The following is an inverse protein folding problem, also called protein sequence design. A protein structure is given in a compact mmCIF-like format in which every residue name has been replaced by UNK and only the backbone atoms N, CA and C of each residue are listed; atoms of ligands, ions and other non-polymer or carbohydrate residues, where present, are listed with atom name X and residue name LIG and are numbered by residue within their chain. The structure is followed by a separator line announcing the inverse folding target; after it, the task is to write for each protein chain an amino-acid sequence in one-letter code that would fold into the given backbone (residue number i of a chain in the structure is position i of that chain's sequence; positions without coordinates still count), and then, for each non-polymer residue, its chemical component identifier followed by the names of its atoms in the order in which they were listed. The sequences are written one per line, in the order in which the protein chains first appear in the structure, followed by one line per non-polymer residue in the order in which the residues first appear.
data_IF_568813884785
#
_entry.id   IF_568813884785
#
_cell.length_a   1.000
_cell.length_b   1.000
_cell.length_c   1.000
_cell.angle_alpha   90.00
_cell.angle_beta   90.00
_cell.angle_gamma   90.00
#
_symmetry.space_group_name_H-M   'P 1'
#
loop_
_entity.id
_entity.type
_entity.pdbx_description
1 polymer ?
#
# COMPACT_ATOMS: atom_id res chain seq x y z
N UNK A 1 33.61 -7.06 5.77
CA UNK A 1 32.00 -7.87 6.58
C UNK A 1 32.13 -6.77 7.50
N UNK A 2 31.60 -6.21 7.51
CA UNK A 2 30.93 -5.21 8.85
C UNK A 2 29.78 -5.55 8.89
N UNK A 3 29.11 -6.71 9.04
CA UNK A 3 27.92 -7.29 8.44
C UNK A 3 26.53 -6.31 9.27
N UNK A 4 27.17 -6.01 10.37
CA UNK A 4 26.13 -5.74 11.81
C UNK A 4 26.66 -3.90 12.00
N UNK A 5 25.69 -2.87 12.16
CA UNK A 5 26.19 -1.73 12.45
C UNK A 5 26.43 -2.27 14.34
N UNK A 6 27.34 -1.88 15.17
CA UNK A 6 27.48 -1.41 16.64
C UNK A 6 26.13 -1.92 17.28
N UNK A 7 25.17 -0.82 16.68
CA UNK A 7 23.93 -0.57 17.24
C UNK A 7 22.74 -1.79 16.75
N UNK A 8 22.90 -2.59 15.93
CA UNK A 8 22.11 -3.62 15.75
C UNK A 8 22.69 -4.94 16.67
N UNK A 9 23.73 -5.15 16.84
CA UNK A 9 24.77 -6.08 17.91
C UNK A 9 24.04 -5.42 18.94
N UNK A 10 24.05 -4.01 19.76
CA UNK A 10 22.88 -3.88 21.25
C UNK A 10 21.81 -4.31 20.97
N UNK A 11 21.28 -3.87 20.05
CA UNK A 11 19.66 -4.71 20.41
C UNK A 11 19.55 -5.61 20.18
N UNK A 12 20.36 -7.02 19.14
CA UNK A 12 20.07 -8.05 19.02
C UNK A 12 20.61 -8.71 20.90
N UNK A 13 21.66 -7.85 21.28
CA UNK A 13 21.66 -8.71 22.92
C UNK A 13 21.08 -8.56 23.59
N UNK A 14 20.48 -6.80 23.37
CA UNK A 14 19.20 -6.52 24.23
C UNK A 14 17.86 -7.66 24.20
N UNK A 15 17.33 -8.11 23.04
CA UNK A 15 16.24 -9.04 22.60
C UNK A 15 16.91 -10.66 23.73
N UNK A 16 18.09 -11.32 23.45
CA UNK A 16 18.47 -12.57 23.96
C UNK A 16 17.95 -12.00 26.00
N UNK A 17 18.27 -11.13 25.84
CA UNK A 17 18.17 -11.22 27.96
C UNK A 17 16.24 -10.78 28.00
N UNK A 18 15.96 -9.97 27.07
CA UNK A 18 14.18 -9.02 27.67
C UNK A 18 13.36 -9.91 26.10
N UNK A 19 13.77 -10.88 25.57
CA UNK A 19 13.00 -11.06 24.33
C UNK A 19 12.34 -9.62 23.45
N UNK A 20 12.81 -8.70 23.91
CA UNK A 20 12.16 -6.98 23.36
C UNK A 20 13.71 -6.51 22.68
N UNK A 21 13.61 -5.58 21.98
CA UNK A 21 14.91 -4.64 20.79
C UNK A 21 13.82 -3.03 20.70
N UNK A 22 13.60 -2.87 21.62
CA UNK A 22 13.07 -1.50 21.84
C UNK A 22 13.18 -0.30 20.97
N UNK A 23 12.34 -0.36 19.95
CA UNK A 23 12.22 0.77 18.82
C UNK A 23 12.59 1.99 18.85
N UNK A 24 12.55 2.85 20.35
CA UNK A 24 12.03 3.77 21.07
C UNK A 24 13.45 4.65 20.26
N UNK A 25 14.62 4.08 20.43
CA UNK A 25 15.88 4.86 20.20
C UNK A 25 16.25 5.05 18.83
N UNK A 26 15.35 3.84 17.65
CA UNK A 26 15.37 4.24 16.44
C UNK A 26 15.05 5.55 15.65
N UNK A 27 14.39 6.82 16.58
CA UNK A 27 13.99 7.90 15.39
C UNK A 27 15.11 8.72 15.96
N UNK A 28 15.55 8.93 17.32
CA UNK A 28 16.66 9.84 17.77
C UNK A 28 18.65 9.68 17.09
N UNK A 29 18.31 8.54 16.52
CA UNK A 29 19.69 8.24 16.16
C UNK A 29 20.48 9.15 14.72
N UNK A 30 19.10 9.90 14.14
CA UNK A 30 19.21 10.31 12.68
C UNK A 30 19.91 11.90 12.62
N UNK A 31 20.68 12.40 14.03
CA UNK A 31 21.45 13.53 14.37
C UNK A 31 22.80 13.42 14.67
N UNK A 32 23.38 12.16 14.48
CA UNK A 32 24.77 11.88 14.66
C UNK A 32 25.60 11.31 13.02
N UNK A 33 25.92 12.38 12.55
CA UNK A 33 26.22 12.36 11.11
C UNK A 33 27.35 10.77 11.04
N UNK A 34 27.86 10.89 10.15
CA UNK A 34 28.68 9.84 9.19
C UNK A 34 30.08 10.66 9.78
N UNK A 35 31.04 10.13 10.70
CA UNK A 35 32.17 10.40 10.79
C UNK A 35 33.20 9.40 10.00
N UNK A 36 33.49 10.17 8.86
CA UNK A 36 34.60 10.01 8.54
C UNK A 36 36.08 9.54 8.96
N UNK A 37 35.90 8.21 9.56
CA UNK A 37 37.26 8.19 10.03
C UNK A 37 38.38 7.88 8.78
N UNK A 38 39.15 8.63 8.63
CA UNK A 38 40.44 8.34 7.55
C UNK A 38 41.71 9.99 7.75
N UNK A 39 41.66 9.43 9.02
CA UNK A 39 43.49 10.50 9.43
C UNK A 39 44.78 9.48 8.71
N UNK A 40 45.19 10.53 8.11
CA UNK A 40 46.49 10.49 7.63
C UNK A 40 48.05 9.52 7.93
N UNK A 41 48.32 8.93 7.65
CA UNK A 41 49.67 8.74 7.31
C UNK A 41 50.69 8.58 6.47
N UNK A 42 50.89 9.13 5.71
CA UNK A 42 52.52 9.63 4.95
C UNK A 42 53.34 8.26 4.14
N UNK A 43 54.26 9.27 3.73
CA UNK A 43 55.59 9.09 2.78
C UNK A 43 55.94 8.57 1.56
N UNK A 44 56.08 9.65 0.50
CA UNK A 44 56.80 9.30 -0.14
C UNK A 44 57.80 8.73 -0.58
N UNK A 45 58.02 7.54 -1.94
CA UNK A 45 59.42 7.86 -2.52
C UNK A 45 59.10 7.53 -4.24
N UNK A 46 60.12 8.69 -4.67
CA UNK A 46 60.08 8.37 -6.47
C UNK A 46 60.90 6.92 -7.18
N UNK A 47 60.72 7.03 -8.31
CA UNK A 47 61.65 6.41 -8.95
C UNK A 47 61.22 5.86 -10.21
N UNK A 48 61.68 6.77 -11.62
CA UNK A 48 62.54 6.47 -12.60
C UNK A 48 61.63 5.12 -13.64
N UNK A 49 60.83 6.02 -15.07
CA UNK A 49 61.87 6.39 -15.81
C UNK A 49 62.10 4.66 -16.95
N UNK A 50 61.15 4.67 -17.90
CA UNK A 50 61.82 4.20 -19.47
C UNK A 50 61.03 3.26 -20.14
N UNK A 51 60.48 3.49 -21.78
CA UNK A 51 60.73 3.30 -22.71
C UNK A 51 60.14 1.93 -23.27
N UNK A 52 59.04 1.66 -23.61
CA UNK A 52 59.42 1.63 -25.43
C UNK A 52 59.42 0.20 -26.22
N UNK A 53 58.44 -0.19 -26.76
CA UNK A 53 58.58 -1.01 -27.83
C UNK A 53 57.92 -2.50 -28.16
N UNK A 54 56.54 -2.68 -28.71
CA UNK A 54 56.74 -3.46 -29.69
C UNK A 54 57.50 -4.69 -30.35
N UNK A 55 56.75 -5.75 -30.37
CA UNK A 55 56.42 -6.74 -31.25
C UNK A 55 55.74 -8.23 -31.19
N UNK A 56 54.76 -8.36 -32.07
CA UNK A 56 54.51 -9.64 -32.81
C UNK A 56 53.86 -10.88 -31.98
N UNK A 57 52.80 -11.48 -32.25
CA UNK A 57 52.25 -12.81 -32.53
C UNK A 57 52.77 -14.12 -31.85
N UNK A 58 52.14 -14.96 -31.76
CA UNK A 58 51.43 -15.71 -32.83
C UNK A 58 50.34 -16.98 -31.61
N UNK A 59 48.98 -17.46 -32.38
CA UNK A 59 48.61 -18.40 -31.77
C UNK A 59 49.39 -19.57 -30.63
N UNK A 60 48.68 -20.08 -29.76
CA UNK A 60 47.39 -20.93 -29.98
C UNK A 60 46.66 -21.79 -28.56
N UNK A 61 45.62 -22.63 -28.38
CA UNK A 61 44.61 -23.65 -28.17
C UNK A 61 45.79 -23.92 -26.30
N UNK A 62 44.39 -24.25 -25.94
CA UNK A 62 43.53 -25.48 -24.82
C UNK A 62 44.62 -25.13 -23.50
N UNK A 63 43.66 -25.18 -22.73
CA UNK A 63 43.65 -26.25 -21.28
C UNK A 63 42.00 -25.82 -20.50
N UNK A 64 41.02 -26.04 -20.65
CA UNK A 64 40.27 -26.68 -19.57
C UNK A 64 40.09 -26.45 -18.08
N UNK A 65 40.52 -25.61 -17.18
CA UNK A 65 39.95 -25.85 -16.04
C UNK A 65 38.60 -24.77 -15.50
N UNK A 66 38.09 -25.76 -14.78
CA UNK A 66 36.33 -25.34 -14.33
C UNK A 66 37.18 -24.67 -13.02
N UNK A 67 36.84 -23.37 -13.30
CA UNK A 67 37.35 -22.66 -12.09
C UNK A 67 35.99 -21.07 -11.48
N UNK A 68 35.23 -21.66 -10.73
CA UNK A 68 34.04 -20.50 -10.29
C UNK A 68 34.44 -19.11 -10.16
N UNK A 69 34.48 -18.26 -11.64
CA UNK A 69 34.91 -16.72 -11.10
C UNK A 69 33.34 -16.12 -10.90
N UNK A 70 33.63 -15.75 -9.42
CA UNK A 70 32.44 -14.71 -9.23
C UNK A 70 32.54 -13.39 -10.08
N UNK A 71 31.34 -12.99 -10.77
CA UNK A 71 31.94 -11.68 -11.54
C UNK A 71 31.34 -10.74 -10.20
N UNK A 72 32.56 -9.88 -9.69
CA UNK A 72 32.81 -8.51 -9.17
C UNK A 72 32.37 -7.81 -10.05
N UNK A 73 30.96 -7.18 -10.37
CA UNK A 73 30.50 -6.42 -11.13
C UNK A 73 30.86 -5.41 -9.84
N UNK A 74 31.74 -4.58 -9.46
CA UNK A 74 31.80 -3.22 -8.86
C UNK A 74 31.40 -2.20 -9.67
N UNK A 75 29.68 -2.28 -9.24
CA UNK A 75 28.94 -1.09 -9.78
C UNK A 75 29.33 0.29 -8.83
N UNK A 76 30.25 0.87 -9.25
CA UNK A 76 30.59 2.48 -8.98
C UNK A 76 29.05 3.40 -9.19
N UNK A 77 27.96 2.67 -8.19
CA UNK A 77 26.62 3.26 -8.40
C UNK A 77 27.13 5.04 -7.96
N UNK A 78 26.57 5.98 -8.76
CA UNK A 78 26.82 7.36 -8.44
C UNK A 78 25.37 7.34 -6.84
N UNK A 79 26.08 7.65 -5.55
CA UNK A 79 24.82 7.80 -4.59
C UNK A 79 23.87 8.89 -5.03
N UNK A 80 22.63 8.94 -5.75
CA UNK A 80 21.68 9.79 -5.65
C UNK A 80 21.53 9.81 -4.38
N UNK A 81 21.72 10.67 -3.70
CA UNK A 81 20.74 11.14 -2.28
C UNK A 81 19.28 11.39 -3.07
N UNK A 82 18.52 9.87 -1.92
CA UNK A 82 17.16 9.38 -1.73
C UNK A 82 16.56 10.55 -0.69
N UNK A 83 15.77 11.66 -0.81
CA UNK A 83 15.71 12.24 0.43
C UNK A 83 14.63 11.52 1.45
N UNK A 84 14.10 10.73 0.59
CA UNK A 84 12.91 9.81 1.06
C UNK A 84 13.81 8.86 2.24
N UNK A 85 15.09 8.35 2.43
CA UNK A 85 16.27 7.54 3.39
C UNK A 85 15.81 8.55 4.91
N UNK A 86 15.78 9.55 4.64
CA UNK A 86 16.31 10.45 5.90
C UNK A 86 14.63 10.18 6.69
N UNK A 87 13.29 9.71 6.13
CA UNK A 87 12.69 9.54 7.06
C UNK A 87 12.37 8.62 8.27
N UNK A 88 11.87 8.86 9.36
CA UNK A 88 11.55 8.30 10.31
C UNK A 88 10.84 7.26 10.34
N UNK A 89 10.12 6.68 9.47
CA UNK A 89 9.26 5.88 9.13
C UNK A 89 10.71 4.69 8.40
N UNK A 90 11.07 5.39 6.99
CA UNK A 90 11.82 4.10 6.46
C UNK A 90 12.49 3.90 7.57
N UNK A 91 14.07 4.67 8.46
CA UNK A 91 14.84 4.15 9.20
C UNK A 91 14.14 3.33 10.44
N UNK A 92 12.87 3.43 10.51
CA UNK A 92 12.53 2.12 11.18
C UNK A 92 12.19 1.06 11.02
N UNK A 93 11.78 1.16 9.52
CA UNK A 93 11.54 -0.23 8.79
C UNK A 93 12.34 -1.14 8.79
N UNK A 94 13.83 -0.09 8.30
CA UNK A 94 15.23 -0.48 8.11
C UNK A 94 15.74 -1.42 9.30
N UNK A 95 15.49 -0.42 10.34
CA UNK A 95 16.31 -1.08 11.40
C UNK A 95 15.70 -2.19 12.18
N UNK A 96 14.24 -2.57 12.03
CA UNK A 96 13.27 -4.20 12.03
C UNK A 96 13.95 -4.78 10.89
N UNK A 97 14.19 -4.10 9.64
CA UNK A 97 14.56 -5.43 8.60
C UNK A 97 15.81 -6.11 9.00
N UNK A 98 17.07 -5.09 9.70
CA UNK A 98 18.70 -5.75 10.18
C UNK A 98 18.41 -6.41 11.67
N UNK A 99 17.35 -6.93 12.28
CA UNK A 99 17.10 -7.23 13.22
C UNK A 99 16.53 -8.46 13.14
N UNK A 100 15.51 -8.69 11.79
CA UNK A 100 15.07 -9.83 10.98
C UNK A 100 16.16 -10.49 10.27
N UNK A 101 17.33 -10.15 9.51
CA UNK A 101 18.71 -10.19 9.00
C UNK A 101 19.41 -11.00 10.05
N UNK A 102 19.16 -10.69 11.42
CA UNK A 102 19.94 -11.21 12.46
C UNK A 102 19.66 -12.17 12.99
N UNK A 103 18.41 -11.99 13.22
CA UNK A 103 17.37 -13.21 13.82
C UNK A 103 17.72 -14.59 12.69
N UNK A 104 17.75 -14.21 11.26
CA UNK A 104 17.69 -15.55 10.28
C UNK A 104 19.16 -15.94 10.61
N UNK A 105 20.20 -15.13 10.60
CA UNK A 105 21.62 -15.12 10.97
C UNK A 105 22.16 -16.08 11.72
N UNK A 106 21.70 -15.79 13.28
CA UNK A 106 21.53 -16.70 14.25
C UNK A 106 20.64 -17.44 14.59
N UNK A 107 20.07 -17.85 13.90
CA UNK A 107 18.59 -18.69 14.11
C UNK A 107 17.78 -18.79 14.94
N UNK A 108 17.40 -17.45 15.20
CA UNK A 108 16.62 -17.07 16.51
C UNK A 108 14.79 -16.65 15.74
N UNK A 109 14.32 -17.60 15.42
CA UNK A 109 13.14 -17.41 15.23
C UNK A 109 12.38 -16.83 15.53
N UNK A 110 12.12 -16.22 17.13
CA UNK A 110 11.27 -15.31 17.48
C UNK A 110 11.74 -13.77 17.42
N UNK A 111 13.03 -13.31 17.12
CA UNK A 111 13.09 -12.40 16.74
C UNK A 111 12.81 -11.65 15.01
N UNK A 112 13.10 -13.39 14.14
CA UNK A 112 12.56 -12.80 13.21
C UNK A 112 11.01 -12.78 13.24
N UNK A 113 10.37 -13.18 13.54
CA UNK A 113 8.75 -12.67 14.05
C UNK A 113 8.41 -12.13 14.38
N UNK A 114 9.06 -11.59 15.22
CA UNK A 114 8.95 -9.93 16.12
C UNK A 114 9.01 -9.43 15.46
N UNK A 115 10.64 -9.07 14.35
CA UNK A 115 10.18 -8.25 13.33
C UNK A 115 9.96 -8.16 12.13
N UNK A 116 9.21 -9.18 11.96
CA UNK A 116 8.39 -8.96 10.75
C UNK A 116 7.01 -8.47 11.06
N UNK A 117 6.62 -8.73 11.95
CA UNK A 117 5.15 -7.97 12.88
C UNK A 117 5.29 -6.20 13.34
N UNK A 118 6.95 -6.45 13.50
CA UNK A 118 6.97 -4.15 13.61
C UNK A 118 6.80 -4.12 12.71
N UNK A 119 7.68 -4.24 11.59
CA UNK A 119 7.79 -3.81 9.89
C UNK A 119 5.88 -3.94 9.83
N UNK A 120 5.29 -4.74 9.94
CA UNK A 120 4.11 -5.03 9.49
C UNK A 120 3.43 -3.85 9.90
N UNK A 121 2.97 -3.93 11.71
CA UNK A 121 2.46 -2.75 12.00
C UNK A 121 3.48 -1.22 11.18
N UNK A 122 3.95 -1.56 11.22
CA UNK A 122 4.70 0.42 11.08
C UNK A 122 3.82 0.52 9.64
N UNK A 123 3.96 -0.17 8.56
CA UNK A 123 3.60 -0.24 6.85
C UNK A 123 1.89 0.01 7.23
N UNK A 124 1.53 -1.06 8.14
CA UNK A 124 -0.64 -0.89 7.47
C UNK A 124 -0.72 -0.10 8.92
N UNK A 125 0.11 0.88 9.42
CA UNK A 125 -0.22 2.24 10.15
C UNK A 125 -0.36 3.33 9.53
N UNK A 126 -0.10 3.32 8.00
CA UNK A 126 0.35 4.45 7.58
C UNK A 126 -0.81 4.77 6.49
N UNK A 127 -0.69 6.37 6.14
CA UNK A 127 -1.63 6.72 5.46
C UNK A 127 -0.93 6.46 3.95
N UNK A 128 -1.72 6.77 2.87
CA UNK A 128 -1.66 6.45 1.65
C UNK A 128 -0.36 7.66 1.25
N UNK A 129 -1.21 8.51 1.65
CA UNK A 129 -0.45 9.97 0.88
C UNK A 129 0.59 10.02 2.06
N UNK A 130 1.48 9.49 3.16
CA UNK A 130 2.73 9.66 3.75
C UNK A 130 3.84 10.32 3.25
N UNK A 131 4.65 11.31 3.80
CA UNK A 131 5.86 11.38 2.63
C UNK A 131 6.58 10.38 2.59
N UNK A 132 6.60 9.21 3.02
CA UNK A 132 7.37 8.34 3.31
C UNK A 132 7.44 7.03 1.71
N UNK A 133 5.74 6.89 1.31
CA UNK A 133 5.26 6.02 0.64
C UNK A 133 5.94 5.85 -0.55
N UNK A 134 6.29 7.31 -1.59
CA UNK A 134 6.95 7.17 -2.57
C UNK A 134 8.54 6.34 -2.43
N UNK A 135 9.11 6.57 -1.31
CA UNK A 135 10.29 5.83 -1.48
C UNK A 135 10.28 3.89 -0.72
N UNK A 136 9.00 3.68 -0.39
CA UNK A 136 8.59 2.25 -0.61
C UNK A 136 9.67 1.18 -1.50
N UNK A 137 9.64 1.69 -2.72
CA UNK A 137 10.26 0.63 -4.09
C UNK A 137 12.21 0.63 -3.33
N UNK A 138 12.79 2.26 -3.18
CA UNK A 138 14.03 2.15 -2.29
C UNK A 138 14.27 1.25 -1.22
N UNK A 139 12.88 1.55 -0.27
CA UNK A 139 12.94 0.41 0.74
C UNK A 139 13.17 -0.81 0.64
N UNK A 140 12.21 -1.94 0.04
CA UNK A 140 11.68 -2.51 -0.59
C UNK A 140 13.31 -3.43 -1.17
N UNK A 141 14.00 -2.74 -2.38
CA UNK A 141 15.28 -3.06 -2.42
C UNK A 141 16.27 -3.35 -1.31
N UNK A 142 16.42 -2.01 -0.73
CA UNK A 142 17.35 -1.84 0.36
C UNK A 142 17.76 -2.80 1.46
N UNK A 143 15.83 -3.50 1.62
CA UNK A 143 15.75 -4.78 2.78
C UNK A 143 16.03 -6.17 1.90
N UNK A 144 15.67 -6.18 0.85
CA UNK A 144 15.69 -7.56 -0.08
C UNK A 144 17.50 -7.87 -0.21
N UNK A 145 18.20 -6.69 -0.16
CA UNK A 145 19.72 -6.51 -0.17
C UNK A 145 19.83 -7.20 1.18
N UNK A 146 19.40 -6.87 2.22
CA UNK A 146 20.14 -7.31 3.66
C UNK A 146 19.66 -8.53 3.82
N UNK A 147 18.45 -9.33 3.88
CA UNK A 147 17.84 -10.27 4.14
C UNK A 147 16.36 -10.38 2.93
N UNK A 148 16.78 -11.53 2.31
CA UNK A 148 15.63 -12.39 1.04
C UNK A 148 15.24 -13.51 2.04
N UNK A 149 14.03 -13.08 2.82
CA UNK A 149 13.09 -14.25 3.42
C UNK A 149 11.94 -13.95 2.80
N UNK A 150 10.80 -15.05 2.86
CA UNK A 150 9.28 -14.66 2.31
C UNK A 150 8.84 -14.24 3.03
N UNK A 151 8.93 -14.24 4.49
CA UNK A 151 7.86 -13.23 4.95
C UNK A 151 8.32 -11.75 4.78
N UNK A 152 9.20 -11.51 5.06
CA UNK A 152 9.43 -10.07 4.33
C UNK A 152 9.03 -10.02 3.52
N UNK A 153 9.57 -10.20 2.12
CA UNK A 153 9.12 -9.95 0.80
C UNK A 153 7.74 -9.89 0.60
N UNK A 154 6.51 -10.78 1.19
CA UNK A 154 5.51 -10.82 1.13
C UNK A 154 4.64 -9.21 1.76
N UNK A 155 5.37 -8.82 2.83
CA UNK A 155 4.75 -7.80 3.52
C UNK A 155 5.21 -6.24 2.99
N UNK A 156 6.50 -6.50 2.03
CA UNK A 156 7.18 -5.32 2.03
C UNK A 156 6.47 -5.19 0.12
N UNK A 157 6.02 -6.39 -0.59
CA UNK A 157 5.50 -6.40 -1.62
C UNK A 157 3.88 -5.79 -1.66
N UNK A 158 3.12 -6.47 -0.49
CA UNK A 158 1.63 -6.16 -0.22
C UNK A 158 1.61 -4.82 0.26
N UNK A 159 2.89 -3.83 0.85
CA UNK A 159 2.82 -2.42 1.08
C UNK A 159 2.89 -1.51 0.06
N UNK A 160 3.56 -2.73 -1.02
CA UNK A 160 4.14 -1.80 -2.54
C UNK A 160 3.10 -1.80 -3.37
N UNK A 161 2.14 -2.89 -3.39
CA UNK A 161 0.65 -3.19 -4.33
C UNK A 161 -0.33 -1.86 -3.81
N UNK A 162 -0.66 -2.09 -2.40
CA UNK A 162 -1.59 -1.00 -1.81
C UNK A 162 -1.27 0.64 -2.13
N UNK A 163 0.20 0.90 -2.14
CA UNK A 163 0.43 2.03 -2.64
C UNK A 163 0.93 2.29 -4.24
N UNK A 164 0.52 1.29 -5.19
CA UNK A 164 0.50 1.11 -6.10
C UNK A 164 0.51 2.76 -7.27
N UNK A 165 -0.59 3.00 -6.71
CA UNK A 165 -1.31 4.37 -7.69
C UNK A 165 -0.04 5.63 -7.58
N UNK A 166 0.26 5.43 -5.94
CA UNK A 166 0.90 6.74 -5.62
C UNK A 166 2.45 6.69 -6.23
N UNK A 167 2.73 5.56 -5.90
CA UNK A 167 4.23 5.25 -6.51
C UNK A 167 4.29 5.58 -8.12
N UNK A 168 3.48 4.63 -8.63
CA UNK A 168 3.20 5.00 -10.21
C UNK A 168 3.31 6.28 -10.42
N UNK A 169 2.33 7.16 -10.01
CA UNK A 169 2.16 8.61 -10.28
C UNK A 169 3.56 9.55 -9.93
N UNK A 170 4.57 9.24 -8.97
CA UNK A 170 5.71 9.64 -8.08
C UNK A 170 6.38 9.41 -8.95
N UNK A 171 6.41 8.05 -9.98
CA UNK A 171 7.55 7.68 -11.17
C UNK A 171 8.64 6.94 -10.52
N UNK A 172 8.46 6.77 -9.11
CA UNK A 172 10.06 6.04 -8.15
C UNK A 172 10.58 4.34 -8.60
N UNK A 173 9.02 3.95 -9.48
CA UNK A 173 9.93 2.80 -10.04
C UNK A 173 10.18 2.89 -11.25
N UNK A 174 10.22 3.96 -11.75
CA UNK A 174 11.06 3.79 -13.19
C UNK A 174 13.05 3.50 -13.49
N UNK A 175 13.51 4.19 -11.53
CA UNK A 175 14.85 3.93 -11.72
C UNK A 175 15.20 2.76 -11.19
N UNK A 176 14.02 1.49 -10.34
CA UNK A 176 13.90 0.21 -9.57
C UNK A 176 14.33 -0.48 -10.42
N UNK A 177 15.37 -1.14 -9.62
CA UNK A 177 15.99 -2.78 -10.49
C UNK A 177 14.95 -3.62 -10.29
N UNK A 178 13.95 -3.36 -9.39
CA UNK A 178 12.59 -4.37 -8.99
C UNK A 178 12.12 -4.86 -9.96
N UNK A 179 11.80 -3.78 -11.33
CA UNK A 179 11.10 -3.64 -12.25
C UNK A 179 12.04 -3.66 -13.65
N UNK A 180 11.67 -4.68 -14.77
CA UNK A 180 11.89 -4.51 -16.01
C UNK A 180 10.81 -3.29 -16.88
N UNK A 181 11.67 -2.34 -17.47
CA UNK A 181 10.88 -1.17 -18.24
C UNK A 181 9.20 -2.18 -18.58
N UNK A 182 9.29 -3.29 -19.50
CA UNK A 182 8.34 -3.95 -19.39
C UNK A 182 7.16 -4.47 -18.44
N UNK A 183 7.48 -5.05 -17.41
CA UNK A 183 6.92 -4.89 -16.42
C UNK A 183 5.96 -3.65 -15.80
N UNK A 184 7.31 -2.90 -15.74
CA UNK A 184 6.65 -1.36 -15.53
C UNK A 184 5.23 -0.76 -16.59
N UNK A 185 5.27 -1.13 -18.03
CA UNK A 185 4.62 -1.08 -18.59
C UNK A 185 3.28 -1.32 -18.35
N UNK A 186 3.59 -3.00 -18.02
CA UNK A 186 2.22 -4.02 -17.52
C UNK A 186 1.68 -3.04 -16.47
N UNK A 187 2.43 -2.87 -15.94
CA UNK A 187 2.08 -2.64 -14.43
C UNK A 187 1.12 -1.23 -14.33
N UNK A 188 1.38 -0.14 -15.24
CA UNK A 188 0.67 1.09 -15.52
C UNK A 188 -1.06 0.86 -15.67
N UNK A 189 -0.44 -0.21 -17.06
CA UNK A 189 -1.99 -0.70 -17.95
C UNK A 189 -2.67 -1.29 -16.55
N UNK A 190 -2.39 -2.29 -15.79
CA UNK A 190 -3.13 -3.06 -14.64
C UNK A 190 -3.80 -2.02 -13.71
N UNK A 191 -3.12 -0.97 -13.35
CA UNK A 191 -3.24 0.39 -12.48
C UNK A 191 -4.43 0.96 -13.04
N UNK A 192 -3.89 1.78 -13.79
CA UNK A 192 -5.00 2.32 -14.69
C UNK A 192 -6.44 1.67 -15.13
N UNK A 193 -6.06 0.33 -15.69
CA UNK A 193 -8.05 -0.79 -15.94
C UNK A 193 -8.52 -0.80 -14.53
N UNK A 194 -7.72 -0.87 -13.10
CA UNK A 194 -8.31 -1.10 -12.18
C UNK A 194 -8.57 0.25 -11.72
N UNK A 195 -8.17 0.69 -12.02
CA UNK A 195 -9.01 2.60 -11.15
C UNK A 195 -10.16 2.93 -12.09
N UNK A 196 -10.17 2.71 -13.93
CA UNK A 196 -11.36 2.55 -14.47
C UNK A 196 -12.55 1.52 -14.02
N UNK A 197 -12.14 0.56 -13.86
CA UNK A 197 -13.28 -0.20 -13.10
C UNK A 197 -13.54 0.44 -11.64
N UNK A 198 -12.68 0.29 -10.75
CA UNK A 198 -13.64 1.38 -9.58
C UNK A 198 -14.03 2.15 -9.93
N UNK A 199 -14.41 2.99 -10.72
CA UNK A 199 -14.99 4.26 -11.21
C UNK A 199 -16.24 3.75 -11.27
N UNK A 200 -16.31 3.02 -12.54
CA UNK A 200 -17.65 2.05 -13.20
C UNK A 200 -18.09 1.45 -12.12
N UNK A 201 -17.68 0.84 -10.95
CA UNK A 201 -17.93 0.29 -9.96
C UNK A 201 -19.11 1.11 -9.07
N UNK A 202 -17.95 2.23 -8.77
CA UNK A 202 -18.74 3.19 -7.78
C UNK A 202 -20.22 3.86 -8.30
N UNK A 203 -19.69 4.47 -9.80
CA UNK A 203 -21.02 4.88 -10.33
C UNK A 203 -22.15 3.55 -10.21
N UNK A 204 -21.91 2.71 -10.65
CA UNK A 204 -22.97 1.50 -10.46
C UNK A 204 -23.91 1.15 -9.40
N UNK A 205 -23.26 1.68 -7.96
CA UNK A 205 -23.45 1.10 -6.91
C UNK A 205 -24.32 1.99 -6.57
N UNK A 206 -23.83 3.64 -7.15
CA UNK A 206 -24.38 4.63 -6.83
C UNK A 206 -25.83 4.67 -7.51
N UNK A 207 -25.95 4.24 -8.97
CA UNK A 207 -26.78 4.45 -9.61
C UNK A 207 -28.04 2.79 -8.65
N UNK A 208 -27.77 2.27 -8.80
CA UNK A 208 -28.44 1.00 -8.14
C UNK A 208 -29.03 1.34 -6.72
N UNK A 209 -28.17 2.23 -5.81
CA UNK A 209 -29.43 2.80 -4.46
C UNK A 209 -29.86 3.88 -4.85
N UNK A 210 -29.82 4.71 -5.78
CA UNK A 210 -30.99 5.42 -6.52
C UNK A 210 -32.16 4.62 -7.09
N UNK A 211 -32.01 4.18 -7.73
CA UNK A 211 -33.29 3.16 -8.48
C UNK A 211 -34.32 2.01 -7.13
N UNK A 212 -33.07 1.65 -6.25
CA UNK A 212 -34.11 0.77 -5.38
C UNK A 212 -34.57 1.61 -3.98
N UNK A 213 -34.00 2.98 -3.50
CA UNK A 213 -34.68 3.81 -3.05
C UNK A 213 -36.36 4.36 -3.71
N UNK A 214 -35.77 4.64 -4.97
CA UNK A 214 -37.05 4.77 -5.46
C UNK A 214 -38.27 3.89 -5.28
N UNK A 215 -37.61 2.52 -6.31
CA UNK A 215 -38.48 0.80 -6.11
C UNK A 215 -39.13 0.58 -4.50
N UNK A 216 -38.40 1.02 -3.36
CA UNK A 216 -39.07 0.91 -2.09
C UNK A 216 -39.94 2.08 -1.45
N UNK A 217 -39.61 3.20 -2.21
CA UNK A 217 -40.80 4.56 -2.17
C UNK A 217 -42.12 4.05 -2.67
N UNK A 218 -42.06 3.52 -4.06
CA UNK A 218 -43.13 2.91 -5.29
C UNK A 218 -43.55 1.64 -4.56
N UNK A 219 -43.25 1.11 -3.85
CA UNK A 219 -43.69 -0.21 -2.94
C UNK A 219 -44.76 0.62 -1.72
N UNK A 220 -43.59 0.87 -1.04
CA UNK A 220 -44.37 1.77 -0.13
C UNK A 220 -45.71 2.31 -0.03
N UNK A 221 -45.65 3.17 -1.23
CA UNK A 221 -47.20 3.66 -1.69
C UNK A 221 -47.88 2.97 -2.31
N UNK A 222 -47.57 2.06 -2.95
CA UNK A 222 -48.45 1.29 -3.33
C UNK A 222 -49.06 -0.03 -2.55
N UNK A 223 -48.43 -0.18 -1.27
CA UNK A 223 -49.22 -1.03 -0.11
C UNK A 223 -49.93 0.13 0.47
N UNK A 224 -49.44 1.44 0.87
CA UNK A 224 -50.38 2.43 1.28
C UNK A 224 -52.19 2.42 0.99
N UNK A 225 -51.76 2.17 -0.56
CA UNK A 225 -52.72 3.04 -1.52
C UNK A 225 -53.73 1.27 -1.40
N UNK A 226 -53.56 0.32 -1.50
CA UNK A 226 -54.22 -1.59 -1.04
C UNK A 226 -54.51 -0.81 0.64
N UNK A 227 -53.82 -0.40 1.56
CA UNK A 227 -54.35 -0.32 2.58
C UNK A 227 -55.75 0.10 2.65
N UNK A 228 -55.99 1.74 1.98
CA UNK A 228 -56.76 2.71 1.89
C UNK A 228 -58.04 2.01 1.00
N UNK A 229 -57.65 1.55 -0.22
CA UNK A 229 -58.81 0.70 -0.85
C UNK A 229 -59.31 -0.30 -0.06
N UNK A 230 -59.33 -1.22 0.98
CA UNK A 230 -59.38 -2.13 2.04
C UNK A 230 -60.40 -1.53 2.67
N UNK A 231 -60.07 -0.24 3.32
CA UNK A 231 -60.56 0.46 4.49
C UNK A 231 -61.35 1.32 3.91
N UNK A 232 -61.65 1.84 2.46
CA UNK A 232 -62.89 2.53 1.82
C UNK A 232 -63.68 1.57 1.36
N UNK A 233 -63.37 0.14 1.10
CA UNK A 233 -64.65 -1.12 0.60
C UNK A 233 -65.18 -1.34 1.64
N UNK A 234 -64.37 -1.68 3.11
CA UNK A 234 -65.36 -2.07 4.02
C UNK A 234 -66.07 -1.17 4.68
N UNK A 235 -66.25 0.13 4.25
CA UNK A 235 -67.92 0.78 4.87
C UNK A 235 -68.62 1.27 4.12
N UNK A 236 -69.79 0.70 4.55
CA UNK A 236 -70.34 0.99 3.96
C UNK A 236 -71.80 2.09 3.78
N UNK A 237 -71.62 3.01 4.45
CA UNK A 237 -72.50 4.21 5.05
C UNK A 237 -71.09 5.39 4.84
N UNK A 238 -71.88 6.75 5.08
CA UNK A 238 -71.08 7.80 4.94
C UNK A 238 -70.95 7.84 6.26
N UNK A 239 -69.68 8.63 6.38
CA UNK A 239 -69.34 8.98 8.18
C UNK A 239 -69.61 9.93 8.72
N UNK A 240 -70.65 10.66 8.02
CA UNK A 240 -71.11 12.24 8.85
C UNK A 240 -72.87 11.72 9.25
N UNK A 241 -72.86 12.50 10.42
CA UNK A 241 -74.00 12.11 11.25
C UNK A 241 -75.10 12.36 10.33
N UNK A 242 -76.33 11.63 9.71
CA UNK A 242 -77.30 12.21 9.37
C UNK A 242 -77.25 12.22 8.02
N UNK A 243 -76.30 11.40 6.96
CA UNK A 243 -75.79 11.53 5.63
C UNK A 243 -76.63 9.79 5.55
N UNK A 244 -77.96 9.56 4.85
CA UNK A 244 -78.51 8.08 4.25
C UNK A 244 -77.33 7.55 3.00
N UNK A 245 -76.06 8.67 2.76
CA UNK A 245 -75.54 7.95 1.25
C UNK A 245 -75.21 6.70 1.62
N UNK A 246 -75.11 5.53 0.93
CA UNK A 246 -74.38 4.41 0.61
C UNK A 246 -73.16 4.18 -0.22
N UNK A 247 -72.13 4.80 0.58
CA UNK A 247 -70.57 5.13 -0.50
C UNK A 247 -70.99 5.08 -1.27
N UNK A 248 -71.12 6.19 -2.28
CA UNK A 248 -70.96 7.07 -3.75
C UNK A 248 -70.42 7.95 -2.91
N UNK A 249 -68.91 7.58 -3.12
CA UNK A 249 -67.62 8.48 -2.69
C UNK A 249 -67.21 8.99 -4.07
N UNK A 250 -66.48 10.35 -4.15
CA UNK A 250 -65.57 10.28 -5.21
C UNK A 250 -64.33 11.04 -4.57
N UNK A 251 -63.15 11.15 -5.39
CA UNK A 251 -62.06 11.85 -5.45
C UNK A 251 -62.48 13.32 -5.97
N UNK A 252 -62.41 13.88 -5.05
CA UNK A 252 -62.37 15.65 -5.69
C UNK A 252 -61.16 16.33 -6.45
N UNK A 253 -61.34 16.12 -8.04
CA UNK A 253 -60.60 16.68 -8.27
C UNK A 253 -59.33 17.96 -7.99
N UNK A 254 -60.07 18.99 -7.57
CA UNK A 254 -59.38 19.89 -7.10
C UNK A 254 -58.59 20.12 -5.62
N UNK A 255 -58.86 18.86 -4.75
CA UNK A 255 -58.14 18.71 -3.75
C UNK A 255 -57.48 17.42 -3.73
N UNK A 256 -58.21 16.53 -4.51
CA UNK A 256 -57.53 15.27 -4.39
C UNK A 256 -58.27 14.12 -3.19
N UNK A 257 -58.78 15.12 -1.92
CA UNK A 257 -59.96 14.63 -0.91
C UNK A 257 -61.04 13.49 -1.61
N UNK A 258 -61.29 12.33 -0.77
CA UNK A 258 -62.63 11.53 -0.87
C UNK A 258 -63.71 12.35 -0.28
N UNK A 259 -64.97 12.51 -1.00
CA UNK A 259 -66.08 13.04 -0.39
C UNK A 259 -67.02 12.20 -0.50
N UNK A 260 -68.11 12.06 0.36
CA UNK A 260 -69.54 12.05 -0.16
C UNK A 260 -70.21 12.52 -1.63
N UNK A 261 -70.84 11.76 -1.92
CA UNK A 261 -71.69 12.37 -3.45
C UNK A 261 -72.79 13.15 -2.70
N UNK A 262 -73.17 12.62 -2.29
CA UNK A 262 -74.63 13.12 -1.37
C UNK A 262 -74.17 14.63 -0.16
N UNK A 263 -73.65 14.42 0.56
CA UNK A 263 -73.42 15.55 1.62
C UNK A 263 -72.22 16.18 1.45
N UNK A 264 -71.33 16.16 0.32
CA UNK A 264 -69.94 16.76 -0.02
C UNK A 264 -69.42 16.78 0.93
N UNK A 265 -69.37 16.25 2.06
CA UNK A 265 -68.46 16.10 3.10
C UNK A 265 -67.08 15.72 2.82
N UNK A 266 -65.83 15.86 3.50
CA UNK A 266 -64.76 15.11 3.36
C UNK A 266 -64.30 13.98 4.23
N UNK A 267 -64.06 12.70 3.59
CA UNK A 267 -63.79 11.62 4.45
C UNK A 267 -62.26 10.97 4.49
#
# INVERSE_FOLDING_TARGET
MDAFAPESVRRFIRFLYTKDYNAIDISSEGAQSVVNANTDENATANGGENANESATTVNDANSTDTSSKAVKHASKGKEVEHPETGDPVFRTILAHTRMNAMGDYYNVPELVKLANTRINVTLSSASPDAPWVPGLPVLAETALEIVNNEGLSEVLTAAVAENIGTILTMGTLEDSPLMTPFCLEVLKKCNATSQALSETLSYKVRTLNEVNTKYQKAADQALQQKMAMTTVSSVNKCRTVGCKGRFECFFDQSSGRLRCQHCKAKH
#
